data_IF_012362971044
#
_entry.id   IF_012362971044
#
_cell.length_a   1.000
_cell.length_b   1.000
_cell.length_c   1.000
_cell.angle_alpha   90.00
_cell.angle_beta   90.00
_cell.angle_gamma   90.00
#
_symmetry.space_group_name_H-M   'P 1'
#
loop_
_entity.id
_entity.type
_entity.pdbx_description
1 polymer ?
#
# COMPACT_ATOMS: atom_id res chain seq x y z
N UNK A 1 60.97 20.10 -15.36
CA UNK A 1 60.69 19.35 -15.01
C UNK A 1 58.93 19.76 -14.40
N UNK A 2 58.01 19.33 -14.93
CA UNK A 2 56.52 19.71 -14.66
C UNK A 2 55.79 18.87 -13.62
N UNK A 3 55.29 19.24 -12.60
CA UNK A 3 54.86 18.86 -11.87
C UNK A 3 53.43 18.58 -11.70
N UNK A 4 53.42 16.85 -11.38
CA UNK A 4 51.61 16.46 -12.05
C UNK A 4 50.80 17.08 -10.80
N UNK A 5 49.85 17.52 -11.49
CA UNK A 5 48.51 18.52 -10.69
C UNK A 5 48.39 17.46 -9.78
N UNK A 6 47.48 17.70 -8.23
CA UNK A 6 46.89 16.91 -7.71
C UNK A 6 45.82 16.20 -8.50
N UNK A 7 45.76 14.85 -8.63
CA UNK A 7 44.46 14.15 -8.90
C UNK A 7 43.54 14.33 -7.53
N UNK A 8 42.85 15.30 -7.98
CA UNK A 8 41.59 15.20 -7.49
C UNK A 8 40.60 13.79 -7.64
N UNK A 9 40.86 13.17 -6.63
CA UNK A 9 39.82 11.87 -6.15
C UNK A 9 38.45 11.90 -6.34
N UNK A 10 37.91 12.08 -7.23
CA UNK A 10 36.24 12.18 -7.47
C UNK A 10 35.97 11.56 -6.43
N UNK A 11 35.10 11.70 -5.54
CA UNK A 11 34.74 11.06 -4.50
C UNK A 11 33.18 10.61 -4.95
N UNK A 12 33.45 9.11 -5.47
CA UNK A 12 32.86 8.25 -5.66
C UNK A 12 31.61 8.33 -4.77
N UNK A 13 30.71 9.27 -4.06
CA UNK A 13 29.75 9.28 -3.58
C UNK A 13 28.66 8.36 -3.84
N UNK A 14 29.01 7.55 -2.74
CA UNK A 14 28.09 6.21 -2.90
C UNK A 14 26.76 6.73 -3.15
N UNK A 15 26.52 6.38 -5.04
CA UNK A 15 24.95 6.62 -5.06
C UNK A 15 24.44 5.05 -4.34
N UNK A 16 23.32 5.87 -3.71
CA UNK A 16 22.21 5.16 -2.85
C UNK A 16 21.88 3.98 -3.70
N UNK A 17 21.89 2.93 -3.09
CA UNK A 17 21.39 1.55 -3.95
C UNK A 17 20.47 1.55 -3.98
N UNK A 18 19.94 2.53 -4.63
CA UNK A 18 18.28 2.30 -4.93
C UNK A 18 17.90 1.00 -5.49
N UNK A 19 16.47 0.60 -5.55
CA UNK A 19 15.65 -0.62 -5.72
C UNK A 19 14.45 0.26 -6.37
N UNK A 20 14.02 0.06 -7.89
CA UNK A 20 12.65 0.70 -8.03
C UNK A 20 12.14 -0.33 -7.87
N UNK A 21 10.49 -0.68 -7.48
CA UNK A 21 9.93 -1.62 -7.15
C UNK A 21 8.54 -1.62 -8.15
N UNK A 22 7.71 -2.54 -8.97
CA UNK A 22 7.01 -2.15 -9.88
C UNK A 22 5.73 -3.19 -9.18
N UNK A 23 4.86 -2.58 -8.31
CA UNK A 23 3.62 -3.57 -8.40
C UNK A 23 2.45 -3.62 -8.80
N UNK A 24 1.88 -4.87 -9.31
CA UNK A 24 0.30 -4.61 -9.44
C UNK A 24 -0.50 -5.58 -8.63
N UNK A 25 -0.88 -5.45 -7.86
CA UNK A 25 -1.57 -5.62 -6.93
C UNK A 25 -3.23 -5.08 -6.67
N UNK A 26 -4.25 -5.90 -6.33
CA UNK A 26 -5.66 -6.10 -6.24
C UNK A 26 -6.19 -5.67 -4.61
N UNK A 27 -7.20 -4.67 -4.37
CA UNK A 27 -7.74 -4.14 -3.27
C UNK A 27 -9.10 -5.22 -3.24
N UNK A 28 -9.31 -5.75 -1.89
CA UNK A 28 -10.68 -6.48 -1.93
C UNK A 28 -11.12 -6.19 -0.67
N UNK A 29 -12.10 -4.66 -0.81
CA UNK A 29 -13.29 -4.22 -0.33
C UNK A 29 -14.34 -5.28 0.02
N UNK A 30 -14.74 -5.89 1.18
CA UNK A 30 -15.70 -6.72 1.20
C UNK A 30 -16.78 -6.06 2.65
N UNK A 31 -17.86 -6.01 2.05
CA UNK A 31 -19.17 -5.44 3.04
C UNK A 31 -20.30 -6.98 3.27
N UNK A 32 -21.04 -6.56 3.86
CA UNK A 32 -21.71 -7.96 4.45
C UNK A 32 -21.17 -8.18 5.40
N UNK A 33 -21.29 -9.75 5.26
CA UNK A 33 -21.17 -11.22 6.95
C UNK A 33 -19.56 -10.85 7.47
N UNK A 34 -18.97 -10.85 5.77
CA UNK A 34 -17.65 -11.17 6.04
C UNK A 34 -17.05 -9.68 5.75
N UNK A 35 -17.71 -8.77 6.36
CA UNK A 35 -16.93 -7.41 6.05
C UNK A 35 -15.35 -7.07 6.18
N UNK A 36 -14.93 -6.62 5.83
CA UNK A 36 -13.44 -6.81 6.56
C UNK A 36 -12.99 -5.13 6.43
N UNK A 37 -14.04 -4.41 6.66
CA UNK A 37 -13.95 -3.13 7.35
C UNK A 37 -15.39 -2.81 8.79
N UNK A 38 -15.25 -1.75 9.59
CA UNK A 38 -15.88 -1.66 10.26
C UNK A 38 -15.97 0.40 10.33
N UNK A 39 -17.22 1.47 10.50
CA UNK A 39 -17.54 2.18 10.72
C UNK A 39 -17.40 2.66 11.91
N UNK A 40 -16.64 3.88 11.81
CA UNK A 40 -16.44 4.23 13.70
C UNK A 40 -17.11 5.62 13.68
N UNK A 41 -17.26 6.35 13.03
CA UNK A 41 -17.75 7.58 12.74
C UNK A 41 -18.77 7.59 11.91
N UNK A 42 -20.29 7.51 12.59
CA UNK A 42 -21.29 7.36 11.64
C UNK A 42 -21.93 9.03 11.49
N UNK A 43 -22.48 8.70 9.99
CA UNK A 43 -23.53 9.73 10.13
C UNK A 43 -25.04 9.44 10.35
N UNK A 44 -26.02 10.41 10.64
CA UNK A 44 -27.40 9.85 10.83
C UNK A 44 -28.07 9.42 9.66
N UNK A 45 -29.40 8.75 9.73
CA UNK A 45 -30.08 8.39 8.25
C UNK A 45 -30.76 9.85 7.74
N UNK A 46 -30.35 9.86 6.75
CA UNK A 46 -30.94 10.82 6.12
C UNK A 46 -30.10 12.39 5.86
N UNK A 47 -29.03 12.46 6.87
CA UNK A 47 -27.54 13.30 6.43
C UNK A 47 -26.58 13.16 4.99
N UNK A 48 -25.83 13.82 4.56
CA UNK A 48 -24.75 13.72 3.87
C UNK A 48 -24.01 12.61 4.72
N UNK A 49 -23.47 11.76 3.61
CA UNK A 49 -21.86 10.80 3.89
C UNK A 49 -21.04 11.73 4.23
N UNK A 50 -20.80 12.63 3.78
CA UNK A 50 -19.51 13.54 4.46
C UNK A 50 -19.20 13.45 5.86
N UNK A 51 -17.78 12.96 5.88
CA UNK A 51 -17.09 12.85 7.35
C UNK A 51 -17.66 11.18 7.71
N UNK A 52 -18.23 9.92 7.59
CA UNK A 52 -17.95 9.47 7.20
C UNK A 52 -16.87 8.23 7.77
N UNK A 53 -16.60 7.54 8.29
CA UNK A 53 -15.05 7.45 8.87
C UNK A 53 -15.23 5.76 9.17
N UNK A 54 -14.83 4.80 8.79
CA UNK A 54 -14.57 3.30 8.65
C UNK A 54 -12.81 3.24 8.87
N UNK A 55 -12.53 2.28 10.21
CA UNK A 55 -11.22 1.68 9.76
C UNK A 55 -11.15 0.35 8.85
N UNK A 56 -10.30 0.19 8.33
CA UNK A 56 -10.38 -1.11 7.17
C UNK A 56 -9.02 -2.30 7.94
N UNK A 57 -9.20 -3.00 7.62
CA UNK A 57 -8.24 -4.55 7.14
C UNK A 57 -8.57 -5.08 5.46
N UNK A 58 -8.34 -4.54 4.94
CA UNK A 58 -8.93 -4.63 3.45
C UNK A 58 -7.43 -5.59 2.89
N UNK A 59 -7.88 -7.09 2.06
CA UNK A 59 -6.87 -7.95 1.72
C UNK A 59 -6.44 -7.55 0.33
N UNK A 60 -4.94 -7.61 0.04
CA UNK A 60 -4.70 -7.36 -0.87
C UNK A 60 -4.37 -8.75 -1.23
N UNK A 61 -4.70 -8.98 -2.70
CA UNK A 61 -4.55 -9.96 -3.51
C UNK A 61 -3.87 -9.69 -4.96
N UNK A 62 -3.24 -10.71 -5.17
CA UNK A 62 -2.16 -11.10 -6.36
C UNK A 62 -2.85 -10.96 -7.97
N UNK A 63 -4.07 -10.91 -7.78
CA UNK A 63 -4.90 -11.35 -9.35
C UNK A 63 -6.35 -10.94 -9.00
N UNK A 64 -6.95 -10.35 -10.21
CA UNK A 64 -8.56 -9.77 -10.28
C UNK A 64 -9.76 -11.13 -10.06
N UNK A 65 -9.38 -11.92 -9.10
CA UNK A 65 -10.26 -12.85 -8.86
C UNK A 65 -10.41 -12.66 -7.38
N UNK A 66 -12.03 -13.57 -7.09
CA UNK A 66 -12.81 -13.81 -5.72
C UNK A 66 -11.09 -15.15 -5.41
N UNK A 67 -10.80 -15.60 -5.64
CA UNK A 67 -9.76 -16.99 -5.05
C UNK A 67 -8.72 -16.40 -5.07
N UNK A 68 -8.46 -15.54 -5.63
CA UNK A 68 -6.75 -14.91 -5.75
C UNK A 68 -6.26 -14.70 -4.31
N UNK A 69 -5.02 -15.64 -4.37
CA UNK A 69 -3.71 -15.43 -3.05
C UNK A 69 -3.77 -14.04 -2.37
N UNK A 70 -4.19 -14.15 -1.49
CA UNK A 70 -3.84 -13.29 -0.27
C UNK A 70 -2.19 -12.89 0.23
N UNK A 71 -1.94 -11.90 -0.73
CA UNK A 71 -0.65 -11.19 -0.41
C UNK A 71 0.04 -10.25 0.66
N UNK A 72 -1.01 -9.60 1.21
CA UNK A 72 -1.04 -8.56 2.24
C UNK A 72 -2.23 -8.59 2.70
N UNK A 73 -2.03 -7.36 3.49
CA UNK A 73 -3.54 -6.06 3.75
C UNK A 73 -3.18 -4.99 3.78
N UNK A 74 -4.23 -3.78 3.52
CA UNK A 74 -4.18 -2.81 3.44
C UNK A 74 -4.57 -2.91 5.18
N UNK A 75 -4.41 -2.23 6.08
CA UNK A 75 -4.81 -1.63 7.24
C UNK A 75 -4.72 -0.18 7.71
N UNK A 76 -5.89 0.27 7.89
CA UNK A 76 -5.70 2.03 7.95
C UNK A 76 -7.02 2.51 8.28
N UNK A 77 -7.59 3.71 7.70
CA UNK A 77 -8.99 4.80 7.45
C UNK A 77 -9.06 5.02 6.40
N UNK A 78 -10.31 5.02 6.02
CA UNK A 78 -11.45 5.90 4.55
C UNK A 78 -11.98 6.64 5.74
N UNK A 79 -12.38 8.03 5.02
CA UNK A 79 -13.03 8.65 5.32
C UNK A 79 -13.91 9.71 4.36
N UNK A 80 -14.88 9.31 4.11
CA UNK A 80 -15.80 9.91 2.94
C UNK A 80 -15.63 11.80 3.18
N UNK A 81 -14.12 12.16 1.71
CA UNK A 81 -14.58 13.38 2.20
C UNK A 81 -14.56 14.17 1.03
N UNK A 82 -15.22 13.73 0.31
CA UNK A 82 -16.21 14.44 -1.38
C UNK A 82 -17.63 14.98 -0.38
N UNK A 83 -18.44 16.53 -0.92
CA UNK A 83 -19.48 16.71 -0.34
C UNK A 83 -20.34 16.78 -1.41
N UNK A 84 -20.06 17.07 -3.06
CA UNK A 84 -20.91 16.89 -3.97
C UNK A 84 -21.07 15.54 -4.51
N UNK A 85 -20.06 14.42 -4.41
CA UNK A 85 -20.31 13.35 -4.66
C UNK A 85 -19.44 11.71 -3.96
N UNK A 86 -19.15 10.55 -3.88
CA UNK A 86 -18.71 9.71 -3.38
C UNK A 86 -17.25 9.99 -3.44
N UNK A 87 -16.80 10.35 -2.52
CA UNK A 87 -15.33 10.16 -2.31
C UNK A 87 -14.58 9.93 -1.29
N UNK A 88 -13.84 9.20 -1.42
CA UNK A 88 -13.08 8.76 -0.19
C UNK A 88 -11.53 9.02 -0.08
N UNK A 89 -11.19 9.76 0.89
CA UNK A 89 -9.85 10.06 1.24
C UNK A 89 -9.57 8.35 2.17
N UNK A 90 -8.47 8.23 1.80
CA UNK A 90 -8.20 6.87 1.87
C UNK A 90 -6.39 6.72 3.26
N UNK A 91 -6.08 6.71 4.00
CA UNK A 91 -4.68 6.62 4.65
C UNK A 91 -4.47 5.06 5.54
N UNK A 92 -3.59 4.35 4.84
CA UNK A 92 -3.67 3.03 5.11
C UNK A 92 -1.77 2.42 4.75
N UNK A 93 -1.66 1.78 5.87
CA UNK A 93 0.16 0.75 5.70
C UNK A 93 -0.26 -0.48 5.03
N UNK A 94 -0.11 -0.96 3.68
CA UNK A 94 0.22 -1.72 2.78
C UNK A 94 1.75 -2.92 3.72
N UNK A 95 0.84 -3.93 4.65
CA UNK A 95 1.39 -5.08 4.93
C UNK A 95 1.48 -6.38 3.91
N UNK A 96 2.34 -6.52 2.96
CA UNK A 96 3.02 -6.92 2.23
C UNK A 96 3.33 -8.53 3.16
N UNK A 97 3.21 -9.75 2.83
CA UNK A 97 3.67 -10.67 3.13
C UNK A 97 4.96 -11.09 2.14
N UNK A 98 6.01 -11.77 2.88
CA UNK A 98 6.99 -12.07 1.92
C UNK A 98 7.02 -13.54 1.89
N UNK A 99 6.61 -13.73 0.56
CA UNK A 99 6.77 -15.10 -0.36
C UNK A 99 8.02 -15.01 0.32
N UNK A 100 8.10 -16.50 1.33
CA UNK A 100 9.16 -17.41 1.50
C UNK A 100 9.44 -18.23 0.46
N UNK A 101 10.53 -17.62 -0.68
CA UNK A 101 11.05 -18.23 -2.04
C UNK A 101 11.06 -19.24 -1.22
N UNK A 102 10.50 -20.44 -2.35
CA UNK A 102 11.38 -21.69 -2.24
C UNK A 102 12.61 -21.93 -3.21
N UNK A 103 13.49 -20.95 -1.92
CA UNK A 103 14.92 -21.87 -2.32
C UNK A 103 15.10 -23.14 -1.46
N UNK A 104 14.43 -24.11 -2.92
CA UNK A 104 15.20 -25.27 -2.90
C UNK A 104 15.42 -25.08 -4.17
N UNK A 105 16.66 -25.19 -4.87
CA UNK A 105 17.44 -25.70 -5.69
C UNK A 105 19.11 -24.97 -5.34
N UNK A 106 19.89 -25.30 -4.61
CA UNK A 106 21.22 -25.77 -4.82
C UNK A 106 21.79 -26.60 -3.55
N UNK A 107 21.69 -27.98 -3.80
CA UNK A 107 22.64 -29.21 -3.47
C UNK A 107 22.55 -29.79 -4.94
#
# INVERSE_FOLDING_TARGET
MATPLPQTYLTQCCLPCEKELNLVLYLHQVVGPNANQKTIIPTKPGESLFGITAVNNWAIVNAPDFKAKVVGHAQGIHVMADQPSVGYYNSSTLRLWREASRERLFR
#
